data_IF_051781066977
#
_entry.id   IF_051781066977
#
_cell.length_a   1.000
_cell.length_b   1.000
_cell.length_c   1.000
_cell.angle_alpha   90.00
_cell.angle_beta   90.00
_cell.angle_gamma   90.00
#
_symmetry.space_group_name_H-M   'P 1'
#
loop_
_entity.id
_entity.type
_entity.pdbx_description
1 polymer ?
#
# COMPACT_ATOMS: atom_id res chain seq x y z
N UNK A 1 -1.24 10.67 -30.88
CA UNK A 1 -2.52 10.62 -30.71
C UNK A 1 -3.21 10.26 -29.84
N UNK A 2 -2.50 8.69 -29.04
CA UNK A 2 -2.93 8.39 -27.72
C UNK A 2 -2.75 9.51 -26.37
N UNK A 3 -1.49 10.30 -26.65
CA UNK A 3 -1.35 11.70 -25.61
C UNK A 3 -2.34 12.80 -25.54
N UNK A 4 -2.70 13.19 -26.90
CA UNK A 4 -3.57 13.50 -27.41
C UNK A 4 -4.97 13.93 -26.75
N UNK A 5 -5.77 12.57 -26.97
CA UNK A 5 -6.58 11.73 -26.30
C UNK A 5 -6.45 11.63 -24.67
N UNK A 6 -5.38 11.05 -23.75
CA UNK A 6 -5.18 11.15 -23.02
C UNK A 6 -5.88 12.72 -22.08
N UNK A 7 -4.75 13.93 -23.03
CA UNK A 7 -5.09 14.86 -22.77
C UNK A 7 -6.22 15.53 -22.56
N UNK A 8 -6.61 15.59 -23.73
CA UNK A 8 -8.77 15.57 -23.58
C UNK A 8 -9.32 15.53 -22.72
N UNK A 9 -9.05 14.45 -22.10
CA UNK A 9 -10.20 13.20 -21.42
C UNK A 9 -9.75 14.04 -20.31
N UNK A 10 -8.94 14.24 -19.97
CA UNK A 10 -8.21 14.72 -18.29
C UNK A 10 -8.60 16.08 -18.16
N UNK A 11 -8.52 16.82 -19.28
CA UNK A 11 -8.86 18.00 -19.33
C UNK A 11 -11.19 18.22 -19.14
N UNK A 12 -11.23 17.44 -19.54
CA UNK A 12 -12.75 17.31 -19.69
C UNK A 12 -12.99 16.69 -17.85
N UNK A 13 -12.51 16.22 -17.63
CA UNK A 13 -13.11 15.44 -16.62
C UNK A 13 -12.56 16.69 -15.04
N UNK A 14 -11.32 16.99 -15.53
CA UNK A 14 -10.85 18.05 -14.39
C UNK A 14 -11.55 19.56 -14.68
N UNK A 15 -12.55 19.78 -15.72
CA UNK A 15 -13.43 20.99 -16.03
C UNK A 15 -14.96 20.66 -15.63
N UNK A 16 -15.64 19.38 -15.70
CA UNK A 16 -16.54 18.84 -14.83
C UNK A 16 -16.44 19.00 -13.05
N UNK A 17 -15.24 18.53 -12.92
CA UNK A 17 -15.05 18.99 -11.21
C UNK A 17 -15.01 20.67 -10.63
N UNK A 18 -14.86 21.81 -11.79
CA UNK A 18 -14.81 22.64 -11.11
C UNK A 18 -15.62 23.47 -11.73
N UNK A 19 -16.76 23.35 -12.81
CA UNK A 19 -18.09 23.43 -13.64
C UNK A 19 -19.02 22.92 -13.25
N UNK A 20 -19.94 23.38 -12.50
CA UNK A 20 -21.62 22.77 -12.37
C UNK A 20 -22.24 23.09 -13.91
N UNK A 21 -22.13 21.82 -14.82
CA UNK A 21 -22.76 21.85 -16.16
C UNK A 21 -23.08 20.53 -16.15
N UNK A 22 -24.46 20.21 -16.54
CA UNK A 22 -25.02 19.09 -16.50
C UNK A 22 -24.70 17.90 -18.16
N UNK A 23 -24.11 19.07 -18.98
CA UNK A 23 -23.43 17.98 -20.09
C UNK A 23 -21.88 17.51 -20.30
N UNK A 24 -21.12 18.37 -19.10
CA UNK A 24 -20.11 17.99 -18.74
C UNK A 24 -20.09 16.70 -17.76
N UNK A 25 -20.70 16.91 -16.44
CA UNK A 25 -20.94 15.70 -15.74
C UNK A 25 -21.51 14.36 -16.79
N UNK A 26 -22.51 14.09 -17.54
CA UNK A 26 -22.34 13.02 -18.36
C UNK A 26 -21.61 12.60 -18.89
N UNK A 27 -20.77 13.67 -19.46
CA UNK A 27 -19.45 12.85 -20.62
C UNK A 27 -18.17 12.48 -19.67
N UNK A 28 -18.18 13.08 -18.47
CA UNK A 28 -16.99 12.93 -17.16
C UNK A 28 -17.56 11.57 -16.88
N UNK A 29 -18.80 11.14 -16.50
CA UNK A 29 -19.18 10.31 -15.75
C UNK A 29 -18.92 9.10 -16.87
N UNK A 30 -19.56 9.21 -18.52
CA UNK A 30 -18.83 7.98 -19.41
C UNK A 30 -17.76 7.64 -19.19
N UNK A 31 -16.55 8.80 -19.11
CA UNK A 31 -15.03 8.58 -19.56
C UNK A 31 -14.77 8.06 -17.93
N UNK A 32 -15.11 8.11 -16.58
CA UNK A 32 -14.66 7.65 -15.82
C UNK A 32 -14.93 6.29 -15.47
N UNK A 33 -16.13 5.97 -15.98
CA UNK A 33 -16.80 4.39 -16.07
C UNK A 33 -16.05 3.98 -16.86
N UNK A 34 -15.81 3.93 -17.97
CA UNK A 34 -15.35 3.57 -19.00
C UNK A 34 -12.87 3.77 -18.46
N UNK A 35 -12.62 4.31 -18.05
CA UNK A 35 -11.58 3.99 -16.76
C UNK A 35 -11.56 2.70 -16.30
N UNK A 36 -12.92 2.84 -15.23
CA UNK A 36 -12.90 2.06 -14.09
C UNK A 36 -12.69 0.75 -15.17
N UNK A 37 -13.82 0.58 -16.15
CA UNK A 37 -13.85 -0.84 -16.86
C UNK A 37 -12.38 -1.61 -17.01
N UNK A 38 -11.45 -0.54 -17.97
CA UNK A 38 -10.22 -0.72 -17.73
C UNK A 38 -8.99 -0.60 -16.25
N UNK A 39 -9.16 -0.31 -15.66
CA UNK A 39 -8.72 -0.62 -14.41
C UNK A 39 -9.62 -2.06 -13.79
N UNK A 40 -10.56 -2.70 -14.14
CA UNK A 40 -11.03 -3.97 -13.94
C UNK A 40 -10.09 -4.60 -14.66
N UNK A 41 -10.53 -4.45 -15.70
CA UNK A 41 -9.01 -5.56 -16.76
C UNK A 41 -7.73 -5.49 -16.64
N UNK A 42 -6.92 -4.44 -16.26
CA UNK A 42 -5.61 -4.65 -15.24
C UNK A 42 -5.83 -5.10 -14.27
N UNK A 43 -6.58 -4.94 -13.44
CA UNK A 43 -6.65 -5.99 -12.54
C UNK A 43 -6.73 -7.82 -12.75
N UNK A 44 -7.59 -7.84 -13.19
CA UNK A 44 -7.49 -9.40 -14.11
C UNK A 44 -6.01 -9.52 -14.95
N UNK A 45 -5.25 -9.01 -15.50
CA UNK A 45 -3.91 -8.28 -16.34
C UNK A 45 -3.18 -8.71 -15.61
N UNK A 46 -3.13 -8.29 -13.69
CA UNK A 46 -2.46 -8.73 -12.93
C UNK A 46 -2.32 -9.88 -12.26
N UNK A 47 -3.50 -10.42 -12.01
CA UNK A 47 -3.70 -11.80 -11.85
C UNK A 47 -3.27 -12.78 -12.59
N UNK A 48 -3.54 -12.56 -14.39
CA UNK A 48 -3.06 -13.11 -14.77
C UNK A 48 -1.21 -13.23 -15.03
N UNK A 49 -0.91 -12.12 -14.96
CA UNK A 49 0.98 -12.17 -14.70
C UNK A 49 1.05 -12.74 -13.81
N UNK A 50 0.72 -12.62 -12.45
CA UNK A 50 0.81 -13.64 -11.11
C UNK A 50 1.05 -14.91 -11.65
N UNK A 51 -0.39 -15.67 -12.45
CA UNK A 51 -0.30 -16.95 -12.68
C UNK A 51 1.23 -17.34 -13.63
N UNK A 52 0.82 -16.64 -14.41
CA UNK A 52 1.43 -16.76 -16.00
C UNK A 52 3.34 -17.45 -15.14
N UNK A 53 3.58 -16.17 -14.28
CA UNK A 53 5.02 -16.36 -13.94
C UNK A 53 5.08 -17.46 -13.02
N UNK A 54 4.02 -17.69 -11.81
CA UNK A 54 4.43 -18.75 -11.07
C UNK A 54 4.16 -19.91 -11.49
N UNK A 55 3.44 -20.15 -12.72
CA UNK A 55 3.09 -21.56 -13.31
C UNK A 55 3.88 -22.08 -14.23
N UNK A 56 4.74 -20.77 -14.82
CA UNK A 56 5.72 -20.91 -15.73
C UNK A 56 7.17 -21.43 -15.05
N UNK A 57 7.20 -20.73 -13.66
CA UNK A 57 8.45 -21.17 -12.68
C UNK A 57 8.37 -22.78 -12.12
N UNK A 58 6.56 -23.54 -11.71
CA UNK A 58 6.72 -24.38 -11.83
C UNK A 58 7.07 -25.90 -12.53
N UNK A 59 6.42 -25.40 -13.98
CA UNK A 59 6.70 -26.22 -14.96
C UNK A 59 8.43 -26.19 -15.21
N UNK A 60 9.14 -25.20 -14.93
CA UNK A 60 10.39 -25.42 -15.07
C UNK A 60 11.08 -25.61 -14.22
N UNK A 61 10.46 -25.57 -13.02
CA UNK A 61 11.26 -26.32 -11.95
C UNK A 61 12.44 -25.15 -11.67
N UNK A 62 12.27 -23.89 -11.50
CA UNK A 62 13.45 -22.97 -11.52
C UNK A 62 13.39 -23.03 -9.68
N UNK A 63 14.76 -22.27 -9.26
CA UNK A 63 14.96 -22.17 -7.79
C UNK A 63 13.38 -21.80 -6.59
N UNK A 64 13.18 -22.44 -6.01
CA UNK A 64 12.28 -21.90 -5.00
C UNK A 64 10.60 -22.29 -5.97
N UNK A 65 10.92 -23.31 -6.74
CA UNK A 65 8.97 -23.78 -7.50
C UNK A 65 8.31 -23.68 -6.49
N UNK A 66 8.21 -24.52 -4.91
CA UNK A 66 7.53 -25.54 -4.14
C UNK A 66 6.66 -24.44 -3.91
N UNK A 67 6.93 -22.82 -3.25
CA UNK A 67 6.76 -21.70 -2.51
C UNK A 67 5.36 -20.89 -4.07
N UNK A 68 6.45 -21.50 -4.80
CA UNK A 68 4.91 -20.85 -6.40
C UNK A 68 3.86 -21.75 -6.16
N UNK A 69 3.62 -23.27 -6.15
CA UNK A 69 2.78 -23.64 -5.63
C UNK A 69 1.82 -23.38 -4.73
N UNK A 70 2.54 -23.11 -3.43
CA UNK A 70 1.97 -22.58 -2.02
C UNK A 70 0.91 -21.05 -2.65
N UNK A 71 1.58 -20.30 -3.38
CA UNK A 71 1.34 -19.45 -3.84
C UNK A 71 -0.13 -19.25 -4.60
N UNK A 72 0.15 -20.30 -5.58
CA UNK A 72 -1.30 -20.36 -6.40
C UNK A 72 -2.24 -20.72 -6.23
N UNK A 73 -1.89 -22.30 -5.04
CA UNK A 73 -3.19 -22.39 -4.38
C UNK A 73 -3.95 -21.81 -3.71
N UNK A 74 -3.20 -21.00 -2.82
CA UNK A 74 -3.60 -19.82 -1.74
C UNK A 74 -4.34 -19.02 -1.87
N UNK A 75 -4.24 -18.57 -3.62
CA UNK A 75 -4.54 -17.07 -4.34
C UNK A 75 -5.82 -17.91 -4.67
N UNK A 76 -5.80 -19.00 -5.24
CA UNK A 76 -7.44 -19.40 -5.62
C UNK A 76 -8.03 -20.45 -4.65
N UNK A 77 -7.87 -20.51 -3.30
CA UNK A 77 -8.28 -20.65 -2.04
C UNK A 77 -9.06 -19.28 -1.69
N UNK A 78 -8.57 -18.31 -1.47
CA UNK A 78 -9.05 -17.07 -1.17
C UNK A 78 -10.31 -15.90 -2.16
N UNK A 79 -9.74 -16.69 -3.59
CA UNK A 79 -10.24 -15.91 -4.69
C UNK A 79 -12.02 -16.73 -4.64
N UNK A 80 -11.55 -18.16 -4.57
CA UNK A 80 -13.17 -19.28 -5.19
C UNK A 80 -14.40 -18.86 -3.75
N UNK A 81 -13.31 -19.13 -2.72
CA UNK A 81 -13.87 -18.37 -1.43
C UNK A 81 -14.83 -17.25 -1.03
N UNK A 82 -14.08 -16.14 -1.67
CA UNK A 82 -14.30 -14.82 -1.16
C UNK A 82 -15.27 -14.66 -2.48
N UNK A 83 -15.36 -15.39 -3.45
CA UNK A 83 -16.53 -15.04 -4.46
C UNK A 83 -17.93 -15.77 -4.40
N UNK A 84 -17.69 -16.90 -4.21
CA UNK A 84 -18.51 -17.39 -3.72
C UNK A 84 -19.49 -17.45 -2.44
N UNK A 85 -18.59 -16.92 -1.59
CA UNK A 85 -19.53 -16.57 -0.10
C UNK A 85 -20.24 -15.27 -0.29
N UNK A 86 -21.93 -15.31 0.13
CA UNK A 86 -22.21 -13.67 -0.17
C UNK A 86 -22.01 -13.01 0.64
N UNK A 87 -21.06 -13.12 2.07
CA UNK A 87 -20.42 -12.19 2.59
C UNK A 87 -18.93 -11.71 1.91
N UNK A 88 -18.55 -12.11 1.01
CA UNK A 88 -17.89 -11.76 0.51
C UNK A 88 -16.52 -12.21 0.53
N UNK A 89 -15.11 -10.73 1.16
CA UNK A 89 -13.80 -10.71 1.94
C UNK A 89 -14.11 -11.00 3.19
N UNK A 90 -15.21 -11.06 3.68
CA UNK A 90 -16.01 -11.45 5.50
C UNK A 90 -16.15 -12.53 5.53
N UNK A 91 -16.26 -13.50 4.80
CA UNK A 91 -16.51 -15.25 4.72
C UNK A 91 -15.80 -15.87 5.87
N UNK A 92 -16.02 -16.92 6.42
CA UNK A 92 -14.80 -17.63 7.30
C UNK A 92 -14.02 -17.93 7.21
N UNK A 93 -13.70 -18.38 5.60
CA UNK A 93 -12.34 -18.67 5.09
C UNK A 93 -11.29 -18.04 4.72
N UNK A 94 -12.09 -16.70 4.08
CA UNK A 94 -10.96 -15.95 4.08
C UNK A 94 -11.05 -15.08 5.31
N UNK A 95 -11.49 -14.66 6.48
CA UNK A 95 -11.06 -13.93 7.60
C UNK A 95 -10.30 -15.02 7.73
N UNK A 96 -10.40 -16.29 7.85
CA UNK A 96 -9.50 -17.40 8.72
C UNK A 96 -8.20 -17.34 7.83
N UNK A 97 -7.68 -17.06 6.84
CA UNK A 97 -6.24 -17.02 5.95
C UNK A 97 -6.15 -15.25 6.46
N UNK A 98 -6.59 -14.70 7.22
CA UNK A 98 -5.99 -13.64 6.89
C UNK A 98 -5.66 -13.56 8.07
N UNK A 99 -6.55 -14.11 9.21
CA UNK A 99 -6.14 -14.22 10.83
C UNK A 99 -4.72 -14.70 11.12
N UNK A 100 -4.64 -15.89 10.18
CA UNK A 100 -4.08 -16.58 10.95
C UNK A 100 -2.99 -16.97 9.84
N UNK A 101 -2.85 -16.50 8.61
CA UNK A 101 -1.82 -16.50 7.52
C UNK A 101 -1.01 -15.15 7.13
N UNK A 102 -2.04 -14.50 7.32
CA UNK A 102 -1.47 -12.62 6.33
C UNK A 102 -1.03 -12.45 8.01
N UNK A 103 -2.01 -12.21 8.94
CA UNK A 103 -1.39 -11.41 9.66
C UNK A 103 -0.41 -11.54 10.72
N UNK A 104 0.04 -13.13 11.26
CA UNK A 104 0.98 -13.64 11.85
C UNK A 104 2.36 -13.10 10.73
N UNK A 105 2.36 -13.48 9.39
CA UNK A 105 3.15 -13.14 8.37
C UNK A 105 3.50 -11.36 8.25
N UNK A 106 2.81 -10.36 8.80
CA UNK A 106 2.58 -8.94 8.77
C UNK A 106 3.45 -8.35 10.25
N UNK A 107 3.32 -9.59 11.11
CA UNK A 107 3.82 -9.29 12.56
C UNK A 107 5.12 -10.06 12.23
N UNK A 108 5.22 -10.59 11.61
CA UNK A 108 6.78 -11.12 11.89
C UNK A 108 7.49 -10.26 11.09
N UNK A 109 7.25 -10.19 9.96
CA UNK A 109 7.92 -8.94 9.12
C UNK A 109 8.18 -7.73 9.73
N UNK A 110 7.36 -7.70 10.53
CA UNK A 110 7.52 -6.13 11.50
C UNK A 110 8.38 -6.10 12.53
N UNK A 111 8.27 -7.17 13.01
CA UNK A 111 9.41 -8.16 14.32
C UNK A 111 10.66 -7.75 13.75
N UNK A 112 11.04 -8.06 12.35
CA UNK A 112 11.90 -8.32 11.78
C UNK A 112 13.12 -6.63 11.33
N UNK A 113 12.01 -5.76 11.04
CA UNK A 113 11.72 -4.91 10.81
C UNK A 113 12.49 -3.76 11.61
N UNK A 114 12.03 -3.64 13.21
CA UNK A 114 12.01 -3.54 14.30
C UNK A 114 13.25 -4.02 14.79
N UNK A 115 13.85 -5.47 14.73
CA UNK A 115 15.00 -6.23 14.94
C UNK A 115 16.40 -5.00 14.01
N UNK A 116 15.95 -5.07 12.45
CA UNK A 116 16.83 -4.35 11.65
C UNK A 116 16.61 -3.13 11.71
N UNK A 117 15.73 -2.42 12.37
CA UNK A 117 15.77 -0.37 13.01
C UNK A 117 16.64 -0.90 14.02
N UNK A 118 16.42 -1.67 15.12
CA UNK A 118 17.54 -1.41 16.38
C UNK A 118 18.74 -1.41 15.61
N UNK A 119 19.11 -2.40 14.91
CA UNK A 119 20.79 -2.99 14.58
C UNK A 119 21.11 -2.07 13.62
N UNK A 120 20.26 -1.42 12.65
CA UNK A 120 20.74 -0.50 12.31
C UNK A 120 21.22 1.00 12.71
N UNK A 121 20.04 1.38 13.83
CA UNK A 121 20.10 2.86 14.54
C UNK A 121 21.01 2.43 15.29
N UNK A 122 21.69 1.35 16.14
CA UNK A 122 22.80 1.00 16.82
C UNK A 122 23.96 1.54 15.93
N UNK A 123 24.07 0.66 14.47
CA UNK A 123 24.53 1.35 13.71
C UNK A 123 24.77 2.95 13.55
N UNK A 124 23.66 3.42 13.04
CA UNK A 124 23.76 5.09 13.00
C UNK A 124 24.58 5.80 14.23
N UNK A 125 23.92 5.46 15.43
CA UNK A 125 24.37 6.33 16.84
C UNK A 125 26.20 5.93 16.75
N UNK A 126 26.72 5.04 16.20
CA UNK A 126 28.61 5.79 15.62
C UNK A 126 28.84 6.62 15.06
N UNK A 127 27.53 7.38 14.46
CA UNK A 127 27.98 8.52 13.85
C UNK A 127 27.36 9.92 14.06
N UNK A 128 26.51 10.00 15.57
CA UNK A 128 26.47 11.17 16.47
C UNK A 128 25.85 12.43 15.79
N UNK A 129 24.85 11.90 14.93
CA UNK A 129 24.29 13.30 14.58
C UNK A 129 23.25 13.31 15.47
N UNK A 130 22.59 14.46 15.37
CA UNK A 130 21.43 14.68 16.01
C UNK A 130 19.90 14.17 15.79
N UNK A 131 19.04 13.87 14.24
CA UNK A 131 18.56 12.47 14.15
C UNK A 131 18.62 11.61 14.81
N UNK A 132 19.97 10.71 14.85
CA UNK A 132 20.14 9.59 15.48
C UNK A 132 19.53 9.62 17.09
N UNK A 133 20.29 10.61 17.63
CA UNK A 133 19.90 10.59 19.23
C UNK A 133 18.43 10.71 19.20
N UNK A 134 17.52 11.78 18.21
CA UNK A 134 16.08 11.85 18.68
C UNK A 134 15.82 10.94 17.86
N UNK A 135 15.92 9.59 17.03
CA UNK A 135 15.30 8.30 17.44
C UNK A 135 15.71 7.88 17.79
N UNK A 136 16.75 7.53 18.62
CA UNK A 136 17.07 6.84 19.84
C UNK A 136 16.65 7.07 20.92
N UNK A 137 15.93 8.09 21.43
CA UNK A 137 15.15 8.85 22.55
C UNK A 137 14.13 8.35 22.16
N UNK A 138 13.24 8.84 21.27
CA UNK A 138 11.84 8.16 21.12
C UNK A 138 12.03 6.79 20.92
N UNK A 139 12.79 5.68 20.19
CA UNK A 139 12.26 4.54 20.29
C UNK A 139 12.59 4.01 21.58
N UNK A 140 13.55 4.54 22.32
CA UNK A 140 13.69 3.95 23.74
C UNK A 140 12.55 4.23 24.83
N UNK A 141 11.91 5.37 24.25
CA UNK A 141 10.44 6.06 24.96
C UNK A 141 9.69 4.80 24.87
N UNK A 142 9.11 4.42 23.20
CA UNK A 142 7.75 3.95 22.66
C UNK A 142 8.27 2.34 23.50
N UNK A 143 9.37 1.92 23.17
CA UNK A 143 9.82 0.48 24.12
C UNK A 143 9.87 0.43 25.18
N UNK A 144 9.75 1.04 26.06
CA UNK A 144 9.73 1.06 27.62
C UNK A 144 8.15 1.56 28.09
N UNK A 145 7.47 2.32 27.37
CA UNK A 145 5.96 2.64 26.95
C UNK A 145 5.45 1.27 27.09
N UNK A 146 5.66 0.30 26.30
CA UNK A 146 5.33 -1.18 25.60
C UNK A 146 5.82 -2.31 27.04
N UNK A 147 6.78 -1.97 27.17
CA UNK A 147 7.09 -3.71 28.35
C UNK A 147 6.86 -2.98 29.66
N UNK A 148 6.87 -1.15 29.91
CA UNK A 148 6.31 -1.11 31.46
C UNK A 148 4.53 -1.37 31.65
N UNK A 149 4.17 -1.81 30.58
CA UNK A 149 2.13 -1.76 30.60
C UNK A 149 1.72 -2.30 31.84
N UNK A 150 2.51 -3.26 32.61
CA UNK A 150 1.84 -3.89 33.80
C UNK A 150 2.09 -3.34 35.28
N UNK A 151 3.43 -2.12 35.23
CA UNK A 151 3.77 -1.92 36.02
C UNK A 151 2.73 -0.30 37.08
N UNK A 152 2.65 0.01 38.33
CA UNK A 152 2.04 0.68 38.61
C UNK A 152 2.44 2.25 37.57
N UNK A 153 3.70 2.62 37.43
CA UNK A 153 4.46 3.55 36.51
C UNK A 153 3.67 3.47 35.23
N UNK A 154 3.62 2.28 34.79
CA UNK A 154 3.20 2.12 32.92
C UNK A 154 2.03 3.10 32.72
N UNK A 155 1.35 3.45 33.54
CA UNK A 155 -0.05 4.58 33.21
C UNK A 155 1.14 5.96 32.32
N UNK A 156 2.13 6.30 32.68
CA UNK A 156 2.79 7.37 32.55
C UNK A 156 3.64 7.10 31.18
N UNK A 157 4.22 6.52 31.22
CA UNK A 157 4.83 5.86 29.79
C UNK A 157 3.86 4.92 28.78
N UNK A 158 2.81 4.59 29.00
CA UNK A 158 2.00 4.65 28.03
C UNK A 158 1.63 5.67 27.66
N UNK A 159 1.11 7.09 28.26
CA UNK A 159 0.80 8.28 27.98
C UNK A 159 1.91 8.28 26.87
N UNK A 160 2.85 8.68 27.21
CA UNK A 160 3.80 9.54 26.34
C UNK A 160 4.31 8.05 25.05
N UNK A 161 4.22 6.66 25.39
CA UNK A 161 4.03 5.94 23.92
C UNK A 161 3.05 6.35 23.07
N UNK A 162 1.76 6.88 23.34
CA UNK A 162 0.39 6.65 23.14
C UNK A 162 0.48 8.21 22.65
N UNK A 163 1.22 9.14 22.58
CA UNK A 163 1.12 10.33 22.52
C UNK A 163 2.06 10.41 21.25
N UNK A 164 3.15 9.88 21.36
CA UNK A 164 4.17 9.27 19.94
C UNK A 164 3.58 9.11 18.91
N UNK A 165 2.95 7.76 19.26
CA UNK A 165 1.72 7.06 18.20
C UNK A 165 1.00 7.81 17.40
N UNK A 166 0.18 8.47 18.24
CA UNK A 166 -0.84 9.24 17.94
C UNK A 166 -0.74 11.00 16.89
N UNK A 167 0.26 10.76 17.29
CA UNK A 167 0.83 12.47 17.06
C UNK A 167 1.72 12.57 16.07
N UNK A 168 3.14 12.10 16.22
CA UNK A 168 4.26 12.63 14.94
C UNK A 168 3.89 11.40 14.41
N UNK A 169 4.04 9.88 14.77
CA UNK A 169 4.24 8.88 13.94
C UNK A 169 3.04 9.10 12.73
N UNK A 170 1.57 8.96 13.40
CA UNK A 170 0.41 9.48 12.29
C UNK A 170 0.61 10.69 11.48
N UNK A 171 1.37 11.59 12.25
CA UNK A 171 1.89 12.94 11.26
C UNK A 171 3.03 12.73 10.30
N UNK A 172 4.17 11.65 10.06
CA UNK A 172 4.73 11.46 9.50
C UNK A 172 4.01 10.58 8.25
N UNK A 173 2.96 9.40 8.69
CA UNK A 173 2.47 8.73 8.01
C UNK A 173 1.84 9.35 6.71
N UNK A 174 0.50 10.89 7.47
CA UNK A 174 0.40 11.63 6.80
C UNK A 174 1.23 12.00 6.05
N UNK A 175 2.21 12.86 6.45
CA UNK A 175 2.89 13.61 5.36
C UNK A 175 3.18 12.60 4.35
N UNK A 176 3.83 11.33 4.40
CA UNK A 176 3.98 10.16 3.52
C UNK A 176 2.97 10.37 2.76
N UNK A 177 1.65 9.65 2.82
CA UNK A 177 0.15 9.70 1.83
C UNK A 177 0.21 10.92 1.05
N UNK A 178 0.38 12.31 1.56
CA UNK A 178 0.21 13.32 0.74
C UNK A 178 1.28 13.46 -0.25
N UNK A 179 2.23 13.16 -0.06
CA UNK A 179 3.50 13.09 -0.49
C UNK A 179 3.63 12.03 -1.86
N UNK A 180 2.82 10.57 -1.48
CA UNK A 180 2.58 9.95 -2.86
C UNK A 180 1.28 10.69 -3.45
N UNK A 181 0.32 10.93 -3.24
CA UNK A 181 -0.75 11.62 -3.32
C UNK A 181 -0.46 12.75 -4.71
N UNK A 182 0.38 13.72 -3.70
CA UNK A 182 1.32 14.70 -4.91
C UNK A 182 1.91 14.33 -5.77
N UNK A 183 2.32 13.23 -5.91
CA UNK A 183 3.34 12.55 -6.36
C UNK A 183 2.59 11.87 -8.08
N UNK A 184 1.61 11.37 -7.54
CA UNK A 184 0.08 10.49 -8.33
C UNK A 184 -0.17 12.09 -9.15
N UNK A 185 -0.47 13.05 -8.69
CA UNK A 185 -0.86 14.28 -9.01
C UNK A 185 -0.30 14.91 -10.19
N UNK A 186 1.37 14.97 -9.92
CA UNK A 186 2.58 15.81 -10.34
C UNK A 186 2.77 15.27 -11.69
N UNK A 187 2.63 13.05 -11.64
CA UNK A 187 2.68 12.41 -12.66
C UNK A 187 1.51 12.60 -13.71
N UNK A 188 0.31 12.71 -13.33
CA UNK A 188 -0.90 13.30 -13.68
C UNK A 188 -0.56 14.56 -14.64
N UNK A 189 -0.55 15.66 -14.04
CA UNK A 189 -0.36 16.98 -14.45
C UNK A 189 0.58 16.83 -15.58
N UNK A 190 1.98 16.27 -15.26
CA UNK A 190 2.95 16.06 -16.28
C UNK A 190 2.53 15.55 -17.50
N UNK A 191 1.98 14.54 -17.60
CA UNK A 191 0.86 14.10 -19.05
C UNK A 191 -0.36 14.54 -19.30
N UNK A 192 -0.98 15.77 -18.50
CA UNK A 192 -1.84 16.68 -19.00
C UNK A 192 -0.75 18.12 -19.43
N UNK A 193 0.05 18.29 -19.14
CA UNK A 193 0.77 19.63 -20.02
C UNK A 193 1.51 19.13 -20.97
N UNK A 194 1.67 17.84 -21.34
CA UNK A 194 2.43 16.96 -22.49
C UNK A 194 3.80 17.30 -22.39
N UNK A 195 4.38 17.01 -21.13
CA UNK A 195 5.87 17.29 -20.84
C UNK A 195 6.24 15.64 -20.95
N UNK A 196 5.87 14.83 -20.46
CA UNK A 196 5.24 13.25 -20.43
C UNK A 196 4.92 12.30 -21.23
N UNK A 197 5.32 11.78 -22.53
CA UNK A 197 4.67 11.11 -23.76
C UNK A 197 4.99 9.70 -23.55
N UNK A 198 4.40 8.78 -22.87
CA UNK A 198 4.38 7.15 -22.71
C UNK A 198 4.20 6.36 -23.93
N UNK A 199 3.52 7.34 -25.20
CA UNK A 199 3.41 6.27 -26.09
C UNK A 199 4.10 6.84 -27.08
N UNK A 200 4.76 8.18 -27.42
CA UNK A 200 5.35 8.41 -28.63
C UNK A 200 6.77 7.66 -29.50
N UNK A 201 6.77 6.36 -28.80
CA UNK A 201 7.77 5.56 -29.24
C UNK A 201 6.74 4.39 -30.42
#
# INVERSE_FOLDING_TARGET
IPTLVAFITGIIVLADFLIYNPLLDQVSNSLLNWALLVAAFAFIVGLLNVLIVHFTRIIKRERGWPYSIVLVLAMWLVIIFGVLDPRGPQGPIVSWVFRYVQYPLQATLFAMLAFFALSAGYRAFRRQTVDATIMLVAASLVFLGQAMLISEWGKWFAAIKDWILSVPTVAGMRGILLGVSLGVIATGLRLLLGMDKPYAD
#
